data_IF_759505267296
#
_entry.id   IF_759505267296
#
_cell.length_a   1.000
_cell.length_b   1.000
_cell.length_c   1.000
_cell.angle_alpha   90.00
_cell.angle_beta   90.00
_cell.angle_gamma   90.00
#
_symmetry.space_group_name_H-M   'P 1'
#
loop_
_entity.id
_entity.type
_entity.pdbx_description
1 polymer ?
#
# COMPACT_ATOMS: atom_id res chain seq x y z
N UNK A 1 -61.64 -39.81 -48.55
CA UNK A 1 -61.81 -40.14 -46.79
C UNK A 1 -61.06 -40.52 -46.15
N UNK A 2 -61.00 -40.02 -45.01
CA UNK A 2 -60.18 -40.35 -43.96
C UNK A 2 -58.95 -41.07 -44.16
N UNK A 3 -57.78 -41.17 -43.67
CA UNK A 3 -57.06 -41.94 -42.65
C UNK A 3 -55.55 -40.78 -42.80
N UNK A 4 -55.72 -39.96 -41.36
CA UNK A 4 -54.39 -38.67 -41.33
C UNK A 4 -53.37 -40.28 -40.47
N UNK A 5 -52.49 -40.50 -40.42
CA UNK A 5 -51.45 -41.82 -39.60
C UNK A 5 -50.79 -40.50 -39.01
N UNK A 6 -50.87 -40.56 -37.41
CA UNK A 6 -49.91 -39.90 -36.65
C UNK A 6 -48.10 -40.43 -36.75
N UNK A 7 -47.60 -39.52 -36.97
CA UNK A 7 -46.01 -40.56 -37.05
C UNK A 7 -45.53 -39.53 -35.88
N UNK A 8 -45.32 -39.98 -34.32
CA UNK A 8 -44.88 -39.51 -32.67
C UNK A 8 -43.42 -39.47 -33.51
N UNK A 9 -42.90 -38.03 -34.10
CA UNK A 9 -41.49 -37.57 -33.74
C UNK A 9 -41.12 -36.95 -32.48
N UNK A 10 -40.72 -37.97 -31.55
CA UNK A 10 -40.12 -37.35 -30.36
C UNK A 10 -38.72 -36.91 -30.27
N UNK A 11 -38.99 -35.37 -30.40
CA UNK A 11 -37.62 -34.54 -30.41
C UNK A 11 -38.07 -33.89 -29.32
N UNK A 12 -37.32 -33.84 -28.24
CA UNK A 12 -37.43 -32.64 -26.59
C UNK A 12 -35.45 -32.89 -26.09
N UNK A 13 -35.47 -31.91 -26.81
CA UNK A 13 -34.25 -31.25 -25.54
C UNK A 13 -32.94 -32.07 -24.85
N UNK A 14 -31.70 -31.95 -25.43
CA UNK A 14 -30.38 -31.67 -25.31
C UNK A 14 -30.31 -30.94 -24.11
N UNK A 15 -29.91 -31.84 -23.10
CA UNK A 15 -29.62 -30.99 -21.56
C UNK A 15 -28.65 -30.62 -21.88
N UNK A 16 -28.32 -29.10 -21.78
CA UNK A 16 -27.06 -28.42 -21.68
C UNK A 16 -27.24 -27.73 -20.32
N UNK A 17 -26.50 -29.13 -19.13
CA UNK A 17 -25.93 -28.54 -18.44
C UNK A 17 -25.27 -26.81 -18.09
N UNK A 18 -25.67 -25.78 -18.49
CA UNK A 18 -24.67 -24.77 -17.76
C UNK A 18 -24.46 -24.57 -16.13
N UNK A 19 -23.63 -24.96 -15.93
CA UNK A 19 -22.62 -24.93 -14.87
C UNK A 19 -23.00 -23.60 -14.34
N UNK A 20 -22.90 -23.73 -13.00
CA UNK A 20 -22.70 -22.25 -12.25
C UNK A 20 -22.10 -21.23 -12.88
N UNK A 21 -21.87 -19.92 -13.32
CA UNK A 21 -21.49 -18.96 -13.95
C UNK A 21 -21.20 -18.49 -13.22
N UNK A 22 -19.67 -18.75 -12.94
CA UNK A 22 -18.62 -18.12 -11.76
C UNK A 22 -18.93 -16.53 -12.66
N UNK A 23 -19.82 -15.55 -11.87
CA UNK A 23 -19.66 -14.54 -11.52
C UNK A 23 -18.17 -14.11 -10.80
N UNK A 24 -17.26 -14.31 -11.65
CA UNK A 24 -15.97 -13.21 -11.62
C UNK A 24 -16.72 -12.06 -11.18
N UNK A 25 -17.12 -11.29 -9.80
CA UNK A 25 -17.17 -10.15 -9.49
C UNK A 25 -15.68 -9.61 -9.30
N UNK A 26 -14.76 -9.05 -10.74
CA UNK A 26 -14.04 -8.23 -10.08
C UNK A 26 -14.69 -7.13 -9.29
N UNK A 27 -14.56 -7.21 -8.07
CA UNK A 27 -14.49 -6.07 -6.95
C UNK A 27 -13.20 -5.20 -7.78
N UNK A 28 -13.77 -4.08 -8.65
CA UNK A 28 -12.93 -2.89 -8.49
C UNK A 28 -12.34 -2.56 -7.20
N UNK A 29 -11.52 -2.98 -6.69
CA UNK A 29 -11.00 -2.56 -5.44
C UNK A 29 -10.29 -1.00 -5.13
N UNK A 30 -11.76 -0.42 -5.57
CA UNK A 30 -11.55 1.34 -5.25
C UNK A 30 -12.03 1.33 -3.77
N UNK A 31 -11.99 0.36 -2.80
CA UNK A 31 -11.66 0.16 -1.17
C UNK A 31 -10.24 1.18 -1.22
N UNK A 32 -10.27 2.46 -1.39
CA UNK A 32 -8.85 3.19 -0.94
C UNK A 32 -8.66 2.95 0.52
N UNK A 33 -7.21 1.44 0.69
CA UNK A 33 -7.20 0.89 2.09
C UNK A 33 -6.86 2.38 2.38
N UNK A 34 -7.31 2.49 3.78
CA UNK A 34 -7.07 3.84 4.35
C UNK A 34 -5.99 3.31 5.99
N UNK A 35 -5.83 2.11 5.90
CA UNK A 35 -5.18 1.74 6.95
C UNK A 35 -3.93 0.73 6.62
N UNK A 36 -2.89 0.91 7.43
CA UNK A 36 -1.35 0.36 7.06
C UNK A 36 -0.65 -0.84 8.41
N UNK A 37 -1.73 -1.99 7.81
CA UNK A 37 -1.53 -2.96 8.83
C UNK A 37 0.73 -3.61 8.98
N UNK A 38 1.23 -3.59 7.80
CA UNK A 38 2.43 -3.34 7.71
C UNK A 38 3.34 -2.54 8.84
N UNK A 39 3.39 -1.74 8.53
CA UNK A 39 3.51 -0.36 9.74
C UNK A 39 2.80 -0.49 10.89
N UNK A 40 2.01 -1.14 11.16
CA UNK A 40 1.28 -1.25 12.65
C UNK A 40 2.02 -2.29 13.46
N UNK A 41 2.68 -3.32 12.38
CA UNK A 41 3.35 -3.94 12.51
C UNK A 41 4.81 -4.03 12.82
N UNK A 42 5.32 -2.81 12.97
CA UNK A 42 6.51 -2.36 13.05
C UNK A 42 6.60 -0.98 14.08
N UNK A 43 4.98 -0.39 14.57
CA UNK A 43 4.36 0.09 15.74
C UNK A 43 4.70 -0.62 17.02
N UNK A 44 4.15 -1.83 16.61
CA UNK A 44 3.92 -2.55 17.85
C UNK A 44 4.63 -2.99 18.27
N UNK A 45 6.09 -3.62 17.22
CA UNK A 45 7.46 -3.58 18.10
C UNK A 45 8.20 -2.75 19.05
N UNK A 46 8.10 -1.70 18.82
CA UNK A 46 8.55 -0.24 19.81
C UNK A 46 7.44 0.33 20.69
N UNK A 47 5.98 -0.21 20.80
CA UNK A 47 5.25 0.49 21.80
C UNK A 47 5.38 -0.41 22.88
N UNK A 48 5.04 0.10 23.98
CA UNK A 48 5.32 -0.55 25.73
C UNK A 48 4.26 -1.00 25.93
N UNK A 49 3.09 -0.35 25.58
CA UNK A 49 2.16 -0.49 26.02
C UNK A 49 0.72 -0.24 25.03
N UNK A 50 -0.56 -0.52 25.81
CA UNK A 50 -1.71 -0.24 23.96
C UNK A 50 -1.86 1.27 23.67
N UNK A 51 -1.84 2.27 25.32
CA UNK A 51 -1.61 3.64 24.92
C UNK A 51 -0.78 4.03 24.07
N UNK A 52 0.45 3.84 23.98
CA UNK A 52 1.45 4.31 23.63
C UNK A 52 1.25 3.82 22.10
N UNK A 53 0.58 2.80 22.22
CA UNK A 53 0.16 1.78 20.61
C UNK A 53 -0.74 2.81 20.11
N UNK A 54 -1.95 3.58 20.28
CA UNK A 54 -3.12 3.84 20.21
C UNK A 54 -2.69 5.53 19.68
N UNK A 55 -1.90 5.97 20.81
CA UNK A 55 -1.08 7.48 20.28
C UNK A 55 -0.35 7.12 18.91
N UNK A 56 0.88 6.29 18.55
CA UNK A 56 1.59 6.25 17.54
C UNK A 56 0.28 5.71 16.10
N UNK A 57 -0.60 5.27 16.36
CA UNK A 57 -1.48 4.63 15.14
C UNK A 57 -2.20 6.06 14.65
N UNK A 58 -2.75 6.93 15.59
CA UNK A 58 -3.16 8.35 15.20
C UNK A 58 -2.26 9.01 15.10
N UNK A 59 -0.85 9.15 15.01
CA UNK A 59 0.36 10.25 14.74
C UNK A 59 0.17 10.16 13.33
N UNK A 60 0.40 11.61 12.83
CA UNK A 60 0.45 11.80 11.28
C UNK A 60 1.85 11.77 11.00
N UNK A 61 2.68 11.44 11.90
CA UNK A 61 4.24 11.11 11.21
C UNK A 61 4.39 9.31 11.00
N UNK A 62 3.56 8.35 11.30
CA UNK A 62 3.57 7.46 11.45
C UNK A 62 3.38 6.78 10.05
N UNK A 63 2.03 7.63 8.91
CA UNK A 63 1.33 7.85 8.22
C UNK A 63 0.30 6.10 8.26
N UNK A 64 0.03 5.79 9.42
CA UNK A 64 -1.03 4.75 9.52
C UNK A 64 -2.06 4.43 9.26
N UNK A 65 -2.83 5.59 9.95
CA UNK A 65 -4.46 5.52 9.66
C UNK A 65 -4.41 6.93 8.45
N UNK A 66 -5.11 7.05 7.57
CA UNK A 66 -5.94 7.66 6.48
C UNK A 66 -7.14 6.92 6.63
N UNK A 67 -8.20 6.64 7.60
CA UNK A 67 -9.23 6.04 7.34
C UNK A 67 -10.32 7.01 7.53
N UNK A 68 -11.31 7.32 7.46
CA UNK A 68 -13.29 7.81 7.08
C UNK A 68 -14.02 7.01 6.77
N UNK A 69 -14.38 6.80 8.09
CA UNK A 69 -15.42 5.92 8.33
C UNK A 69 -16.73 6.55 8.63
N UNK A 70 -16.97 7.52 8.89
CA UNK A 70 -18.07 8.33 9.27
C UNK A 70 -18.19 8.86 8.20
N UNK A 71 -17.36 9.22 6.92
CA UNK A 71 -17.33 9.69 5.49
C UNK A 71 -17.52 11.43 5.93
N UNK A 72 -16.92 12.49 7.21
CA UNK A 72 -16.75 13.13 7.04
C UNK A 72 -15.71 14.03 6.07
N UNK A 73 -15.28 13.48 5.63
CA UNK A 73 -13.91 13.60 4.78
C UNK A 73 -12.52 14.29 5.78
N UNK A 74 -13.03 13.43 6.75
CA UNK A 74 -11.70 13.74 7.85
C UNK A 74 -11.05 12.05 8.46
N UNK A 75 -10.02 11.96 8.86
CA UNK A 75 -9.11 10.79 9.59
C UNK A 75 -10.04 10.33 11.04
N UNK A 76 -10.70 9.90 11.26
CA UNK A 76 -11.03 9.18 12.41
C UNK A 76 -9.83 8.81 13.03
N UNK A 77 -10.40 9.08 14.91
CA UNK A 77 -9.53 8.42 15.81
C UNK A 77 -10.06 6.65 15.60
N UNK A 78 -8.76 6.32 16.04
CA UNK A 78 -8.51 4.83 16.29
C UNK A 78 -8.21 4.53 17.60
N UNK A 79 -9.40 3.94 18.91
CA UNK A 79 -8.95 3.35 19.71
C UNK A 79 -8.06 2.20 19.38
N UNK A 80 -7.74 1.67 20.86
CA UNK A 80 -7.02 0.33 21.10
C UNK A 80 -7.47 0.00 22.17
N UNK A 81 -8.22 -1.22 22.37
CA UNK A 81 -9.19 -2.16 23.01
C UNK A 81 -8.35 -3.40 23.39
N UNK A 82 -7.98 -3.92 24.52
CA UNK A 82 -8.11 -5.48 25.33
C UNK A 82 -9.08 -5.77 25.16
N UNK A 83 -9.77 -6.68 24.12
CA UNK A 83 -10.63 -8.02 24.72
C UNK A 83 -10.27 -9.64 25.46
N UNK A 84 -8.91 -9.90 25.56
CA UNK A 84 -8.89 -10.81 25.70
C UNK A 84 -7.21 -10.81 26.14
N UNK A 85 -6.74 -12.37 26.63
CA UNK A 85 -5.30 -12.26 26.85
C UNK A 85 -4.88 -12.39 25.46
N UNK A 86 -3.39 -11.89 25.46
CA UNK A 86 -2.36 -11.19 24.34
C UNK A 86 -3.08 -11.23 23.32
N UNK A 87 -3.94 -10.13 23.28
CA UNK A 87 -4.79 -9.49 22.23
C UNK A 87 -5.36 -8.38 22.18
N UNK A 88 -5.06 -7.41 21.16
CA UNK A 88 -5.72 -5.75 20.98
C UNK A 88 -6.57 -6.22 19.96
N UNK A 89 -7.51 -4.94 19.58
CA UNK A 89 -8.21 -4.78 18.81
C UNK A 89 -8.00 -3.48 18.21
N UNK A 90 -7.94 -2.91 17.34
CA UNK A 90 -7.89 -1.35 16.76
C UNK A 90 -9.51 -0.98 16.28
N UNK A 91 -9.86 -0.10 17.14
CA UNK A 91 -11.46 0.03 16.52
C UNK A 91 -11.77 1.79 16.30
N UNK A 92 -12.77 1.67 15.40
CA UNK A 92 -13.12 2.95 15.34
C UNK A 92 -14.76 2.73 16.37
N UNK A 93 -14.81 4.02 17.53
CA UNK A 93 -16.36 3.95 18.39
C UNK A 93 -16.79 5.01 17.30
N UNK A 94 -17.57 4.36 16.33
CA UNK A 94 -18.12 5.54 14.99
C UNK A 94 -19.35 5.82 16.27
N UNK A 95 -19.94 7.14 16.46
CA UNK A 95 -20.84 7.82 17.34
C UNK A 95 -22.12 7.49 17.54
N UNK A 96 -22.42 6.17 16.42
CA UNK A 96 -23.90 5.98 16.54
C UNK A 96 -23.86 4.34 17.13
N UNK A 97 -22.97 4.46 18.74
CA UNK A 97 -22.82 2.77 19.30
C UNK A 97 -22.67 1.91 18.62
N UNK A 98 -21.98 2.24 17.41
CA UNK A 98 -21.13 1.22 16.32
C UNK A 98 -19.88 1.15 16.87
N UNK A 99 -18.93 -0.09 17.10
CA UNK A 99 -17.86 -0.29 17.30
C UNK A 99 -17.28 -0.91 16.16
N UNK A 100 -16.25 -0.70 15.12
CA UNK A 100 -15.99 -1.11 14.13
C UNK A 100 -14.50 -1.64 13.80
N UNK A 101 -14.39 -2.80 14.19
CA UNK A 101 -12.94 -3.45 14.31
C UNK A 101 -12.10 -3.32 12.55
N UNK A 102 -11.30 -2.40 12.91
CA UNK A 102 -10.25 -1.58 12.02
C UNK A 102 -8.97 -3.73 11.68
N UNK A 103 -8.64 -3.46 12.67
CA UNK A 103 -7.82 -4.85 12.90
C UNK A 103 -7.78 -5.33 13.97
N UNK A 104 -7.00 -6.50 14.03
CA UNK A 104 -6.74 -7.99 15.31
C UNK A 104 -5.14 -7.72 15.73
N UNK A 105 -4.27 -7.44 16.89
CA UNK A 105 -3.27 -8.27 17.28
C UNK A 105 -3.20 -9.22 17.89
N UNK A 106 -2.91 -9.99 17.50
CA UNK A 106 -2.84 -11.10 18.62
C UNK A 106 -1.53 -11.90 18.94
N UNK A 107 -0.83 -11.91 19.59
CA UNK A 107 0.54 -12.44 20.38
C UNK A 107 0.41 -13.79 20.85
N UNK A 108 1.42 -14.71 20.20
CA UNK A 108 1.21 -16.13 20.68
C UNK A 108 2.72 -16.40 21.01
N UNK A 109 2.66 -16.81 22.89
CA UNK A 109 3.93 -17.05 23.15
C UNK A 109 4.35 -18.39 22.33
N UNK A 110 5.60 -18.95 22.34
CA UNK A 110 6.24 -20.13 21.74
C UNK A 110 7.12 -20.38 23.22
N UNK A 111 7.04 -21.66 22.59
CA UNK A 111 8.46 -22.49 24.06
C UNK A 111 9.44 -22.04 24.42
N UNK A 112 9.88 -21.79 22.83
CA UNK A 112 11.43 -20.79 22.81
C UNK A 112 11.46 -19.64 23.24
N UNK A 113 11.01 -18.74 23.99
CA UNK A 113 11.24 -17.48 24.38
C UNK A 113 11.12 -16.36 23.48
N UNK A 114 10.50 -16.86 22.77
CA UNK A 114 9.92 -16.27 21.55
C UNK A 114 8.27 -16.24 21.37
N UNK A 115 7.92 -15.04 20.89
CA UNK A 115 6.56 -14.94 20.30
C UNK A 115 6.14 -14.85 18.90
N UNK A 116 5.28 -14.63 18.17
CA UNK A 116 4.35 -14.77 17.01
C UNK A 116 3.47 -13.64 17.01
N UNK A 117 3.95 -12.37 16.58
CA UNK A 117 2.77 -11.30 16.07
C UNK A 117 2.15 -11.63 14.87
N UNK A 118 0.66 -11.79 14.98
CA UNK A 118 -0.10 -11.78 14.29
C UNK A 118 -0.67 -10.69 14.33
N UNK A 119 -0.88 -9.89 12.82
CA UNK A 119 -2.10 -9.07 12.71
C UNK A 119 -2.82 -9.14 11.39
N UNK A 120 -4.13 -8.84 11.54
CA UNK A 120 -5.24 -9.48 11.09
C UNK A 120 -5.82 -8.03 10.55
N UNK A 121 -6.36 -7.42 9.59
CA UNK A 121 -6.94 -6.02 9.50
C UNK A 121 -7.87 -6.84 8.39
N UNK A 122 -9.13 -5.83 8.43
CA UNK A 122 -10.24 -5.83 7.93
C UNK A 122 -10.19 -5.62 6.06
N UNK A 123 -10.36 -6.46 5.47
CA UNK A 123 -10.05 -6.40 4.06
C UNK A 123 -10.16 -4.81 3.41
N UNK A 124 -11.91 -4.57 4.45
CA UNK A 124 -12.40 -3.70 3.39
C UNK A 124 -11.62 -2.28 3.83
N UNK A 125 -10.67 -1.74 4.94
CA UNK A 125 -10.06 -0.91 5.62
C UNK A 125 -9.04 -0.75 5.31
N UNK A 126 -8.39 -1.81 5.10
CA UNK A 126 -7.01 -2.24 4.87
C UNK A 126 -6.36 -2.87 3.59
N UNK A 127 -7.45 -3.14 2.57
CA UNK A 127 -7.13 -3.76 1.33
C UNK A 127 -6.31 -5.15 1.56
N UNK A 128 -5.25 -4.87 0.14
CA UNK A 128 -4.92 -6.61 -0.13
C UNK A 128 -3.90 -7.18 0.65
N UNK A 129 -3.53 -6.22 1.74
CA UNK A 129 -2.27 -6.67 2.62
C UNK A 129 -2.74 -6.29 3.89
N UNK A 130 -4.46 -7.05 4.01
CA UNK A 130 -4.81 -7.45 5.01
C UNK A 130 -4.20 -7.93 5.97
N UNK A 131 -2.95 -8.57 6.09
CA UNK A 131 -2.79 -9.72 6.77
C UNK A 131 -0.58 -9.44 6.95
N UNK A 132 -0.18 -9.27 8.62
CA UNK A 132 0.92 -9.62 8.86
C UNK A 132 1.46 -9.93 9.71
N UNK A 133 2.46 -10.74 9.70
CA UNK A 133 2.82 -12.36 10.75
C UNK A 133 4.71 -11.99 10.81
N UNK A 134 5.20 -12.33 11.94
CA UNK A 134 6.43 -11.62 12.24
C UNK A 134 6.62 -12.68 14.02
N UNK A 135 8.14 -13.07 14.11
CA UNK A 135 8.44 -13.20 15.46
C UNK A 135 9.55 -12.73 15.88
N UNK A 136 9.17 -12.46 17.26
CA UNK A 136 10.57 -11.60 18.29
C UNK A 136 10.61 -12.51 19.23
N UNK A 137 11.69 -12.36 19.58
CA UNK A 137 12.28 -12.94 21.36
C UNK A 137 11.66 -11.82 22.31
N UNK A 138 11.28 -12.31 23.12
CA UNK A 138 10.43 -11.61 24.77
C UNK A 138 11.38 -10.64 25.33
N UNK A 139 12.57 -10.44 24.97
CA UNK A 139 13.23 -9.12 25.61
C UNK A 139 13.21 -7.77 24.45
N UNK A 140 12.63 -8.11 23.25
CA UNK A 140 12.71 -7.11 22.58
C UNK A 140 11.56 -6.24 21.85
N UNK A 141 10.61 -6.97 23.01
CA UNK A 141 9.14 -6.71 22.16
C UNK A 141 8.21 -6.04 23.93
N UNK A 142 8.94 -4.85 24.40
CA UNK A 142 7.72 -4.27 25.43
C UNK A 142 6.58 -4.69 25.78
N UNK A 143 5.89 -4.22 24.64
CA UNK A 143 4.18 -4.99 24.37
C UNK A 143 3.75 -6.00 24.89
N UNK A 144 4.66 -6.72 24.26
CA UNK A 144 4.19 -8.98 24.72
C UNK A 144 4.47 -8.45 26.15
N UNK A 145 6.00 -7.79 27.17
CA UNK A 145 6.07 -7.94 28.54
C UNK A 145 4.90 -7.07 29.27
N UNK A 146 3.98 -6.30 29.03
CA UNK A 146 2.80 -5.75 29.13
C UNK A 146 1.57 -6.42 28.90
N UNK A 147 1.38 -7.51 28.21
CA UNK A 147 0.30 -7.94 27.97
C UNK A 147 0.50 -9.91 28.14
N UNK A 148 1.85 -10.04 28.85
CA UNK A 148 1.82 -11.53 29.44
C UNK A 148 1.65 -11.67 31.20
N UNK A 149 2.16 -10.26 31.37
CA UNK A 149 2.32 -9.83 32.92
C UNK A 149 0.33 -10.12 33.38
N UNK A 150 -0.01 -10.53 34.45
CA UNK A 150 -1.44 -10.20 35.38
C UNK A 150 -1.78 -8.72 35.24
N UNK A 151 -2.96 -7.79 34.46
CA UNK A 151 -3.37 -6.99 34.45
C UNK A 151 -5.19 -7.06 34.05
N UNK A 152 -5.30 -5.63 34.26
CA UNK A 152 -6.86 -5.61 34.14
C UNK A 152 -6.63 -5.22 32.45
N UNK A 153 -7.72 -5.59 31.92
CA UNK A 153 -7.85 -5.45 30.15
C UNK A 153 -7.91 -3.59 30.25
N UNK A 154 -6.69 -3.46 29.16
CA UNK A 154 -6.52 -2.09 29.07
C UNK A 154 -8.02 -1.35 28.32
N UNK A 155 -8.80 -0.58 28.22
CA UNK A 155 -9.79 0.02 27.78
C UNK A 155 -9.40 1.33 27.47
N UNK A 156 -9.65 1.75 26.13
CA UNK A 156 -9.43 3.16 25.68
C UNK A 156 -9.95 3.96 26.82
N UNK A 157 -9.22 5.33 26.69
CA UNK A 157 -9.50 6.30 27.36
C UNK A 157 -9.96 7.43 26.77
N UNK A 158 -9.80 7.57 25.62
CA UNK A 158 -10.83 8.41 24.39
C UNK A 158 -11.91 7.23 23.82
N UNK A 159 -12.24 8.27 23.29
CA UNK A 159 -13.88 7.80 22.31
C UNK A 159 -14.77 8.64 21.74
N UNK A 160 -15.58 8.30 20.72
CA UNK A 160 -16.15 9.13 19.67
C UNK A 160 -16.29 10.73 20.83
N UNK A 161 -15.95 11.58 20.23
CA UNK A 161 -16.16 13.09 20.32
C UNK A 161 -15.56 13.47 21.54
N UNK A 162 -14.51 12.31 22.11
CA UNK A 162 -13.62 13.23 23.24
C UNK A 162 -12.21 12.30 23.09
N UNK A 163 -11.60 13.42 22.62
CA UNK A 163 -10.64 12.65 21.80
C UNK A 163 -9.20 13.92 22.20
N UNK A 164 -7.61 12.83 22.05
CA UNK A 164 -6.73 13.23 22.97
C UNK A 164 -6.32 14.98 22.45
N UNK A 165 -5.59 15.71 23.21
CA UNK A 165 -5.20 16.89 23.00
C UNK A 165 -3.97 16.49 21.66
N UNK A 166 -2.99 15.92 21.69
CA UNK A 166 -2.17 15.66 20.66
C UNK A 166 -2.98 15.32 19.52
N UNK A 167 -4.63 14.57 19.39
CA UNK A 167 -5.10 14.60 17.81
C UNK A 167 -5.56 15.79 17.51
N UNK A 168 -5.47 15.62 16.30
CA UNK A 168 -5.69 16.87 14.70
C UNK A 168 -6.45 16.17 14.08
N UNK A 169 -8.00 16.82 13.86
CA UNK A 169 -9.01 16.05 13.19
C UNK A 169 -8.16 16.59 11.46
N UNK A 170 -7.40 15.86 10.64
CA UNK A 170 -7.26 15.74 9.40
C UNK A 170 -7.81 15.93 7.95
N UNK A 171 -8.15 16.34 7.25
CA UNK A 171 -8.08 15.43 6.20
C UNK A 171 -7.87 14.67 5.88
N UNK A 172 -8.97 13.18 4.92
CA UNK A 172 -7.79 12.40 4.27
C UNK A 172 -7.08 12.78 3.17
N UNK A 173 -5.84 11.73 3.14
CA UNK A 173 -4.86 11.86 1.76
C UNK A 173 -5.37 11.52 0.75
N UNK A 174 -5.55 11.56 -0.04
CA UNK A 174 -6.69 11.00 -1.67
C UNK A 174 -5.39 10.07 -1.96
N UNK A 175 -3.97 10.18 -1.66
CA UNK A 175 -3.12 9.11 -2.50
C UNK A 175 -2.27 8.28 -1.57
N UNK A 176 -3.25 8.37 -0.45
CA UNK A 176 -2.33 7.16 0.85
C UNK A 176 -1.78 5.87 -0.01
N UNK A 177 -1.34 4.77 0.77
CA UNK A 177 -0.65 3.92 -0.15
C UNK A 177 -0.36 2.84 1.30
N UNK A 178 -1.12 2.02 1.69
CA UNK A 178 -0.45 0.59 2.90
C UNK A 178 0.64 0.38 1.96
N UNK A 179 1.76 -0.01 2.69
CA UNK A 179 2.68 -0.87 2.60
C UNK A 179 2.27 -1.95 2.59
N UNK A 180 3.47 -2.40 1.66
CA UNK A 180 3.33 -3.92 1.34
C UNK A 180 4.73 -4.30 2.12
N UNK A 181 4.62 -5.92 2.74
CA UNK A 181 5.30 -6.53 3.12
C UNK A 181 5.84 -7.09 2.33
N UNK A 182 7.53 -6.93 2.31
CA UNK A 182 8.44 -7.66 1.58
C UNK A 182 8.48 -9.34 1.13
N UNK A 183 7.63 -9.71 2.09
CA UNK A 183 7.00 -10.86 2.34
C UNK A 183 5.97 -11.20 1.08
N UNK A 184 5.12 -10.76 0.25
CA UNK A 184 4.33 -11.23 -0.56
C UNK A 184 5.21 -9.93 -1.88
N UNK A 185 6.15 -9.93 -2.36
CA UNK A 185 6.55 -9.79 -4.00
C UNK A 185 6.32 -10.90 -4.74
N UNK A 186 4.60 -10.98 -4.81
CA UNK A 186 4.37 -11.81 -5.97
C UNK A 186 4.87 -11.04 -7.31
N UNK A 187 5.51 -11.33 -8.26
CA UNK A 187 6.19 -10.76 -8.93
C UNK A 187 4.69 -10.42 -10.09
N UNK A 188 4.23 -9.25 -10.05
CA UNK A 188 3.38 -8.95 -11.13
C UNK A 188 3.93 -8.98 -12.53
N UNK A 189 3.81 -9.72 -13.08
CA UNK A 189 3.86 -10.04 -14.27
C UNK A 189 2.93 -8.77 -15.09
N UNK A 190 3.54 -8.05 -15.10
CA UNK A 190 3.12 -6.52 -16.40
C UNK A 190 3.11 -6.83 -17.76
N UNK A 191 2.37 -8.06 -18.16
CA UNK A 191 1.97 -7.57 -19.53
C UNK A 191 2.22 -6.28 -20.14
N UNK A 192 3.44 -5.77 -20.33
CA UNK A 192 3.22 -4.50 -21.44
C UNK A 192 3.21 -4.70 -23.05
N UNK A 193 1.92 -4.67 -23.30
CA UNK A 193 1.86 -4.72 -24.99
C UNK A 193 2.74 -3.44 -25.05
N UNK A 194 3.57 -4.09 -25.70
CA UNK A 194 4.50 -2.67 -26.60
C UNK A 194 4.44 -2.90 -27.72
N UNK A 195 3.71 -2.55 -28.34
CA UNK A 195 3.64 -2.02 -29.76
C UNK A 195 5.09 -1.71 -29.96
N UNK A 196 6.29 -2.37 -30.18
CA UNK A 196 7.47 -1.95 -30.80
C UNK A 196 7.88 -2.39 -32.19
N UNK A 197 7.57 -1.62 -33.25
CA UNK A 197 8.29 -1.98 -34.29
C UNK A 197 9.73 -2.69 -35.09
N UNK A 198 9.47 -3.91 -34.86
CA UNK A 198 10.57 -4.62 -35.24
C UNK A 198 11.55 -4.23 -35.84
N UNK A 199 12.91 -3.71 -35.62
CA UNK A 199 14.13 -3.15 -36.83
C UNK A 199 14.85 -4.83 -36.59
N UNK A 200 14.75 -5.29 -37.51
CA UNK A 200 15.51 -6.44 -37.54
C UNK A 200 17.34 -5.93 -38.06
N UNK A 201 18.21 -6.49 -37.53
CA UNK A 201 19.73 -6.80 -37.61
C UNK A 201 20.29 -7.89 -37.42
N UNK A 202 20.70 -7.59 -39.34
CA UNK A 202 21.01 -9.00 -39.63
C UNK A 202 22.26 -9.51 -39.04
N UNK A 203 22.24 -10.37 -38.64
CA UNK A 203 24.00 -11.06 -38.14
C UNK A 203 24.94 -11.21 -39.07
N UNK A 204 25.88 -10.10 -39.37
CA UNK A 204 27.38 -10.16 -40.46
C UNK A 204 27.83 -10.97 -40.39
N UNK A 205 27.66 -12.26 -41.26
CA UNK A 205 28.93 -13.27 -41.34
C UNK A 205 30.40 -12.70 -41.36
N UNK A 206 31.03 -13.32 -40.67
CA UNK A 206 32.65 -12.66 -40.52
C UNK A 206 33.61 -13.59 -41.35
N UNK A 207 32.89 -14.01 -42.46
CA UNK A 207 33.89 -14.50 -43.23
C UNK A 207 34.14 -14.01 -44.74
N UNK A 208 35.02 -12.83 -45.55
CA UNK A 208 34.96 -12.68 -46.07
C UNK A 208 36.64 -11.78 -46.47
N UNK A 209 37.44 -11.64 -47.19
CA UNK A 209 38.42 -10.81 -47.07
C UNK A 209 38.80 -9.55 -47.55
N UNK A 210 39.30 -8.30 -46.64
CA UNK A 210 39.48 -7.06 -46.66
C UNK A 210 40.28 -6.93 -48.30
N UNK A 211 39.63 -6.07 -49.15
CA UNK A 211 40.36 -5.43 -50.00
C UNK A 211 40.52 -4.40 -50.39
N UNK A 212 41.33 -3.28 -50.39
CA UNK A 212 41.66 -2.11 -50.54
C UNK A 212 40.48 -1.04 -51.58
N UNK A 213 40.77 0.24 -51.11
CA UNK A 213 40.74 1.39 -52.34
C UNK A 213 39.51 2.20 -52.08
N UNK A 214 39.11 3.17 -52.57
CA UNK A 214 39.89 4.52 -52.40
C UNK A 214 39.26 5.89 -52.73
N UNK A 215 39.94 6.67 -52.47
CA UNK A 215 40.08 8.27 -52.71
C UNK A 215 38.55 9.43 -52.42
N UNK A 216 38.63 10.05 -52.14
CA UNK A 216 37.58 11.40 -52.23
C UNK A 216 37.79 12.08 -51.66
N UNK A 217 38.91 12.97 -51.82
CA UNK A 217 39.74 14.18 -50.91
C UNK A 217 38.35 15.72 -51.89
N UNK A 218 38.32 16.65 -51.32
CA UNK A 218 38.65 18.47 -51.32
C UNK A 218 38.43 19.16 -50.22
N UNK A 219 39.80 19.95 -50.06
CA UNK A 219 39.74 20.84 -49.09
C UNK A 219 39.26 22.50 -50.16
N UNK A 220 39.32 23.42 -48.87
CA UNK A 220 39.79 24.69 -48.92
C UNK A 220 38.94 25.70 -47.79
N UNK A 221 40.07 26.00 -46.43
CA UNK A 221 40.70 27.47 -46.45
C UNK A 221 39.32 28.33 -45.99
N UNK A 222 39.57 29.45 -45.10
CA UNK A 222 40.29 29.51 -44.33
C UNK A 222 40.15 30.80 -42.99
N UNK A 223 40.94 31.35 -42.57
CA UNK A 223 41.47 32.33 -41.45
C UNK A 223 40.85 33.18 -41.27
N UNK A 224 40.49 33.68 -39.91
CA UNK A 224 39.80 34.75 -39.93
C UNK A 224 39.91 35.01 -38.46
N UNK A 225 41.29 35.95 -37.77
CA UNK A 225 40.86 36.55 -36.42
C UNK A 225 40.15 37.58 -35.86
N UNK A 226 40.05 38.02 -35.10
CA UNK A 226 39.38 39.21 -34.68
C UNK A 226 38.91 39.38 -33.31
N UNK A 227 39.80 40.40 -32.55
CA UNK A 227 39.67 40.43 -30.91
C UNK A 227 38.71 41.41 -30.49
N UNK A 228 38.50 41.88 -29.25
CA UNK A 228 37.72 42.72 -28.52
C UNK A 228 36.20 42.84 -28.62
N UNK A 229 35.80 42.96 -27.40
CA UNK A 229 35.96 44.12 -25.84
C UNK A 229 35.32 43.39 -24.96
N UNK A 230 35.89 43.92 -23.77
CA UNK A 230 35.36 44.26 -22.48
C UNK A 230 34.76 45.24 -22.16
N UNK A 231 33.17 45.74 -21.49
CA UNK A 231 32.72 46.99 -21.07
C UNK A 231 32.02 46.23 -19.69
N UNK A 232 32.73 46.85 -18.35
CA UNK A 232 32.21 47.04 -17.72
C UNK A 232 31.63 48.04 -16.69
N UNK A 233 30.33 48.27 -15.90
CA UNK A 233 29.75 48.92 -15.07
C UNK A 233 29.29 48.22 -14.05
N UNK A 234 29.31 48.35 -12.62
CA UNK A 234 30.04 49.27 -11.83
C UNK A 234 29.03 49.58 -10.87
N UNK A 235 29.12 49.11 -9.26
CA UNK A 235 28.00 50.25 -8.35
C UNK A 235 26.84 49.66 -8.24
N UNK A 236 25.80 50.03 -6.68
CA UNK A 236 26.43 49.65 -5.67
C UNK A 236 25.76 49.46 -4.24
N UNK A 237 25.56 49.10 -3.47
CA UNK A 237 24.77 48.60 -2.16
C UNK A 237 23.60 49.66 -1.73
N UNK A 238 22.78 49.19 -0.69
CA UNK A 238 22.51 49.77 1.00
C UNK A 238 21.99 49.23 1.21
N UNK A 239 22.31 48.95 2.79
CA UNK A 239 21.44 48.68 3.74
C UNK A 239 20.35 49.45 4.26
N UNK A 240 19.24 48.93 4.06
CA UNK A 240 18.77 50.44 5.37
C UNK A 240 17.64 49.25 6.52
N UNK A 241 18.35 49.10 7.59
CA UNK A 241 18.10 48.91 8.82
C UNK A 241 17.06 49.99 9.74
N UNK A 242 16.43 49.58 10.18
CA UNK A 242 15.44 50.50 11.88
C UNK A 242 14.87 51.61 11.46
N UNK A 243 13.61 51.96 11.77
CA UNK A 243 12.89 51.65 12.84
C UNK A 243 11.71 51.46 13.32
#
# INVERSE_FOLDING_TARGET
>A
MKKIVLTLACATLLAACSGPQQNNVTIASNTTAGFDVNKLGEIVKTSTDPQVLEKAINDPKNNINNLDLDKDGKIDYLTVKEPGKNQLDVVDDTGNNQSITVASIKVDPTNNNTANLNIQGNPDYVGNNYMYHSSFSFTDFLLLSYLMRPHSYYVPMYHYGYYPSYYSRRTVVSNFRPTTSSAVSSPRRSSLSGSGSQRSFGTRNTSQGVRSGGFGSRRSSGFGSGSSSRRSYGSSRSFGRRR
#
